data_IF_880721827617
#
_entry.id   IF_880721827617
#
_cell.length_a   1.000
_cell.length_b   1.000
_cell.length_c   1.000
_cell.angle_alpha   90.00
_cell.angle_beta   90.00
_cell.angle_gamma   90.00
#
_symmetry.space_group_name_H-M   'P 1'
#
loop_
_entity.id
_entity.type
_entity.pdbx_description
1 polymer ?
#
# COMPACT_ATOMS: atom_id res chain seq x y z
N UNK A 1 -0.75 -19.83 -16.37
CA UNK A 1 0.12 -19.05 -15.65
C UNK A 1 -0.31 -18.63 -14.12
N UNK A 2 0.50 -19.32 -12.94
CA UNK A 2 0.05 -18.90 -11.82
C UNK A 2 -0.08 -17.39 -11.36
N UNK A 3 -1.00 -16.57 -11.20
CA UNK A 3 -1.51 -15.26 -11.48
C UNK A 3 -0.58 -14.65 -9.77
N UNK A 4 -0.46 -15.71 -9.35
CA UNK A 4 -0.21 -15.20 -7.36
C UNK A 4 1.44 -14.97 -7.45
N UNK A 5 1.99 -16.23 -8.04
CA UNK A 5 3.80 -15.98 -8.50
C UNK A 5 4.01 -15.21 -9.61
N UNK A 6 3.73 -14.35 -9.93
CA UNK A 6 3.51 -13.56 -10.94
C UNK A 6 3.41 -12.25 -10.56
N UNK A 7 2.26 -11.87 -9.37
CA UNK A 7 2.17 -10.95 -8.87
C UNK A 7 3.24 -10.36 -7.56
N UNK A 8 3.32 -11.58 -7.35
CA UNK A 8 5.06 -11.46 -6.02
C UNK A 8 6.19 -11.20 -6.98
N UNK A 9 6.71 -11.79 -8.02
CA UNK A 9 7.54 -11.34 -8.70
C UNK A 9 7.69 -10.06 -8.94
N UNK A 10 6.29 -9.85 -9.80
CA UNK A 10 6.39 -8.46 -10.11
C UNK A 10 6.51 -6.94 -8.99
N UNK A 11 5.78 -7.06 -7.60
CA UNK A 11 6.52 -6.85 -6.31
C UNK A 11 7.87 -6.76 -6.15
N UNK A 12 8.26 -7.74 -6.12
CA UNK A 12 9.82 -7.89 -5.71
C UNK A 12 10.78 -7.07 -6.84
N UNK A 13 10.55 -7.26 -7.96
CA UNK A 13 11.18 -6.67 -9.11
C UNK A 13 10.77 -5.24 -9.53
N UNK A 14 10.13 -4.53 -8.80
CA UNK A 14 9.22 -3.36 -8.69
C UNK A 14 8.53 -2.78 -10.19
N UNK A 15 8.03 -3.99 -10.40
CA UNK A 15 7.51 -4.13 -11.71
C UNK A 15 5.89 -4.11 -11.62
N UNK A 16 5.29 -4.30 -9.83
CA UNK A 16 4.03 -3.86 -9.60
C UNK A 16 4.55 -2.25 -8.82
N UNK A 17 3.46 -1.42 -9.77
CA UNK A 17 3.81 0.03 -8.85
C UNK A 17 1.88 0.59 -9.46
N UNK A 18 1.71 1.34 -9.14
CA UNK A 18 0.28 2.09 -9.31
C UNK A 18 0.73 3.98 -9.18
N UNK A 19 0.10 4.51 -10.32
CA UNK A 19 0.27 6.27 -10.22
C UNK A 19 -0.78 6.39 -9.83
N UNK A 20 -0.68 7.72 -9.18
CA UNK A 20 -1.92 8.56 -8.29
C UNK A 20 -1.64 9.94 -8.77
N UNK A 21 -2.61 10.66 -8.81
CA UNK A 21 -2.31 12.28 -9.37
C UNK A 21 -2.87 13.33 -8.01
N UNK A 22 -2.00 13.56 -7.34
CA UNK A 22 -2.14 14.62 -6.11
C UNK A 22 -1.72 15.91 -6.21
N UNK A 23 -2.44 16.93 -5.89
CA UNK A 23 -2.15 18.66 -6.57
C UNK A 23 -1.44 18.36 -7.81
N UNK A 24 -1.79 18.38 -8.73
CA UNK A 24 -1.59 18.33 -10.01
C UNK A 24 -0.17 17.61 -9.99
N UNK A 25 0.40 16.56 -9.34
CA UNK A 25 1.99 15.76 -9.46
C UNK A 25 1.15 14.47 -9.50
N UNK A 26 2.09 13.85 -10.87
CA UNK A 26 2.07 12.05 -10.21
C UNK A 26 2.77 11.74 -9.64
N UNK A 27 2.44 10.60 -8.65
CA UNK A 27 2.97 10.00 -7.60
C UNK A 27 3.31 8.39 -7.75
N UNK A 28 4.46 7.80 -8.06
CA UNK A 28 4.61 6.51 -7.88
C UNK A 28 4.14 5.59 -6.53
N UNK A 29 3.46 4.94 -6.55
CA UNK A 29 3.15 3.69 -5.04
C UNK A 29 3.49 2.30 -5.61
N UNK A 30 4.42 1.67 -4.79
CA UNK A 30 5.13 0.96 -4.97
C UNK A 30 4.35 -0.16 -3.82
N UNK A 31 4.46 -1.29 -3.56
CA UNK A 31 3.89 -2.60 -2.52
C UNK A 31 4.41 -1.77 -1.53
N UNK A 32 3.69 -1.16 0.07
CA UNK A 32 4.19 -0.70 0.61
C UNK A 32 5.10 -2.00 1.55
N UNK A 33 6.38 -1.75 2.52
CA UNK A 33 7.31 -2.57 3.31
C UNK A 33 6.23 -2.28 5.00
N UNK A 34 6.54 -3.46 5.54
CA UNK A 34 5.84 -3.09 6.81
C UNK A 34 6.72 -1.92 7.84
N UNK A 35 7.95 -1.04 7.20
CA UNK A 35 8.49 0.30 7.46
C UNK A 35 7.49 1.25 7.38
N UNK A 36 6.98 1.06 5.95
CA UNK A 36 6.54 2.22 5.39
C UNK A 36 4.68 2.12 5.70
N UNK A 37 4.09 0.95 5.91
CA UNK A 37 2.87 0.82 6.97
C UNK A 37 2.71 1.55 8.17
N UNK A 38 3.61 0.82 8.89
CA UNK A 38 4.12 1.26 10.24
C UNK A 38 4.06 2.81 10.41
N UNK A 39 5.06 3.69 10.07
CA UNK A 39 4.86 5.15 9.64
C UNK A 39 3.96 5.61 9.32
N UNK A 40 2.63 5.69 8.11
CA UNK A 40 1.91 5.54 8.05
C UNK A 40 0.81 5.26 9.09
N UNK A 41 0.85 4.22 9.08
CA UNK A 41 -0.31 3.82 10.62
C UNK A 41 -0.18 5.14 11.81
N UNK A 42 1.22 5.22 12.22
CA UNK A 42 1.57 6.14 13.15
C UNK A 42 0.91 7.62 13.29
N UNK A 43 0.68 8.34 12.29
CA UNK A 43 -0.30 9.46 11.76
C UNK A 43 -1.65 8.85 11.95
N UNK A 44 -2.11 7.81 11.63
CA UNK A 44 -3.60 7.27 11.56
C UNK A 44 -3.85 6.83 12.91
N UNK A 45 -3.23 6.48 13.77
CA UNK A 45 -3.11 5.93 15.25
C UNK A 45 -4.53 6.88 16.05
N UNK A 46 -5.07 7.69 16.19
CA UNK A 46 -6.24 8.55 16.58
C UNK A 46 -7.50 7.74 16.65
N UNK A 47 -7.39 6.63 15.39
CA UNK A 47 -8.83 6.49 14.70
C UNK A 47 -9.28 5.03 15.61
N UNK A 48 -10.70 5.48 16.15
CA UNK A 48 -11.10 4.00 16.89
C UNK A 48 -11.71 3.39 16.40
N UNK A 49 -12.36 3.28 15.14
CA UNK A 49 -13.57 2.66 14.40
C UNK A 49 -13.37 3.25 13.02
N UNK A 50 -13.22 2.70 12.16
CA UNK A 50 -13.27 3.21 11.01
C UNK A 50 -12.86 2.03 9.96
N UNK A 51 -14.19 1.64 9.14
CA UNK A 51 -13.98 0.69 8.14
C UNK A 51 -13.17 0.83 6.98
N UNK A 52 -13.39 2.24 6.50
CA UNK A 52 -13.05 2.95 4.91
C UNK A 52 -11.88 3.82 5.48
N UNK A 53 -11.02 4.21 4.68
CA UNK A 53 -9.73 5.60 4.80
C UNK A 53 -10.89 6.59 4.59
N UNK A 54 -11.92 6.99 3.92
CA UNK A 54 -12.91 7.74 4.32
C UNK A 54 -13.66 8.13 5.64
N UNK A 55 -13.85 7.13 6.12
CA UNK A 55 -14.01 7.15 8.10
C UNK A 55 -12.91 7.37 8.88
N UNK A 56 -11.67 6.88 8.55
CA UNK A 56 -10.77 7.54 9.27
C UNK A 56 -10.39 9.09 8.96
N UNK A 57 -10.92 9.54 7.73
CA UNK A 57 -10.63 11.14 7.27
C UNK A 57 -12.20 12.11 7.88
N UNK A 58 -12.58 11.43 8.22
CA UNK A 58 -13.94 12.04 8.73
C UNK A 58 -13.99 12.08 10.28
N UNK A 59 -12.85 10.70 10.75
CA UNK A 59 -12.80 10.94 12.20
C UNK A 59 -11.85 11.90 12.71
N UNK A 60 -10.80 12.04 11.83
CA UNK A 60 -9.50 12.47 12.35
C UNK A 60 -9.97 13.96 11.60
N UNK A 61 -10.59 14.21 10.39
CA UNK A 61 -10.48 16.03 10.10
C UNK A 61 -9.81 16.65 9.72
N UNK A 62 -8.08 16.09 9.74
CA UNK A 62 -7.04 16.33 9.50
C UNK A 62 -6.33 15.76 8.37
N UNK A 63 -6.17 16.70 7.10
CA UNK A 63 -5.96 16.20 6.13
C UNK A 63 -4.06 16.46 5.93
N UNK A 64 -3.62 16.91 7.12
CA UNK A 64 -2.18 16.96 7.59
C UNK A 64 -1.95 15.66 7.54
N UNK A 65 -2.53 15.19 8.16
CA UNK A 65 -2.00 13.37 9.02
C UNK A 65 -2.28 12.29 7.99
N UNK A 66 -3.34 12.82 7.30
CA UNK A 66 -3.50 12.13 5.75
C UNK A 66 -2.48 12.06 5.47
N UNK A 67 -2.24 13.76 4.89
CA UNK A 67 -0.93 13.80 3.72
C UNK A 67 0.34 12.86 4.33
N UNK A 68 0.49 13.09 5.50
CA UNK A 68 1.81 12.29 6.08
C UNK A 68 1.86 10.70 6.18
N UNK A 69 0.79 10.42 6.15
CA UNK A 69 0.62 8.62 5.82
C UNK A 69 0.62 8.39 4.66
N UNK A 70 -0.13 9.54 3.47
CA UNK A 70 0.43 8.85 1.79
C UNK A 70 2.22 9.35 1.84
N UNK A 71 2.70 10.34 2.06
CA UNK A 71 4.36 10.81 1.94
C UNK A 71 4.68 9.22 2.64
N UNK A 72 4.45 8.70 3.72
CA UNK A 72 5.08 7.38 4.11
C UNK A 72 4.82 6.34 3.08
N UNK A 73 3.52 5.78 2.35
CA UNK A 73 2.99 5.13 1.75
C UNK A 73 4.43 5.43 0.12
N UNK A 74 4.61 6.38 -0.31
CA UNK A 74 4.80 6.93 -1.57
C UNK A 74 6.64 6.75 -1.31
N UNK A 75 7.11 7.89 -0.55
CA UNK A 75 8.51 7.83 -0.16
C UNK A 75 8.85 7.01 1.29
N UNK A 76 8.23 6.79 2.33
CA UNK A 76 8.82 5.89 3.36
C UNK A 76 9.54 7.32 4.03
N UNK A 77 8.92 8.74 4.68
CA UNK A 77 9.47 9.66 5.01
C UNK A 77 8.24 10.27 5.06
N UNK A 78 8.20 11.22 5.65
CA UNK A 78 7.09 12.75 5.52
C UNK A 78 7.53 13.91 4.88
N UNK A 79 8.28 13.81 3.64
CA UNK A 79 8.85 14.85 2.81
C UNK A 79 8.23 15.63 1.28
N UNK A 80 7.22 14.47 1.47
CA UNK A 80 6.17 14.50 0.61
C UNK A 80 5.00 15.05 1.62
N UNK A 81 4.84 15.61 2.60
CA UNK A 81 3.38 15.99 3.16
C UNK A 81 2.78 17.38 3.31
N UNK A 82 3.66 18.13 2.58
CA UNK A 82 3.43 19.87 2.71
C UNK A 82 2.94 19.69 1.24
N UNK A 83 3.41 18.83 0.52
CA UNK A 83 2.96 19.01 -1.43
C UNK A 83 0.95 18.13 -1.16
N UNK A 84 1.59 16.74 -0.79
CA UNK A 84 -0.03 16.15 -0.56
C UNK A 84 -0.97 16.80 -0.33
N UNK A 85 -1.21 18.00 0.95
CA UNK A 85 -1.40 18.43 2.02
C UNK A 85 -2.64 19.49 0.76
N UNK A 86 -1.82 19.86 -0.51
CA UNK A 86 -2.42 21.20 -1.13
C UNK A 86 -3.18 20.60 -2.46
N UNK A 87 -3.65 18.65 -2.11
CA UNK A 87 -4.45 18.20 -2.70
C UNK A 87 -5.82 18.36 -2.13
N UNK A 88 -6.94 17.79 -3.45
CA UNK A 88 -7.84 17.36 -2.72
C UNK A 88 -8.05 16.44 -2.15
N UNK A 89 -9.04 16.32 -1.09
CA UNK A 89 -9.26 14.83 -0.06
C UNK A 89 -9.82 13.77 -1.14
N UNK A 90 -10.57 13.91 -1.96
CA UNK A 90 -10.80 12.98 -3.17
C UNK A 90 -9.35 12.36 -3.62
N UNK A 91 -8.64 13.31 -3.88
CA UNK A 91 -7.29 12.77 -4.73
C UNK A 91 -6.73 12.50 -3.68
N UNK A 92 -6.25 12.79 -2.06
CA UNK A 92 -5.79 11.60 -1.33
C UNK A 92 -6.35 10.72 -0.35
N UNK A 93 -7.65 10.28 -0.95
CA UNK A 93 -8.60 9.13 0.00
C UNK A 93 -8.04 7.97 -1.76
N UNK A 94 -8.47 8.25 -2.63
CA UNK A 94 -8.40 7.43 -3.99
C UNK A 94 -6.36 7.10 -3.69
N UNK A 95 -5.88 7.87 -3.24
CA UNK A 95 -3.72 7.69 -3.44
C UNK A 95 -3.73 6.66 -2.04
N UNK A 96 -4.20 7.09 -1.13
CA UNK A 96 -4.26 6.31 0.44
C UNK A 96 -5.04 4.73 0.28
N UNK A 97 -6.37 4.83 -0.91
CA UNK A 97 -6.88 3.30 -1.15
C UNK A 97 -6.17 2.42 -2.35
N UNK A 98 -5.77 3.33 -2.95
CA UNK A 98 -4.65 2.43 -3.87
C UNK A 98 -3.29 1.99 -3.35
N UNK A 99 -2.91 2.66 -2.41
CA UNK A 99 -1.55 2.47 -1.85
C UNK A 99 -1.79 1.04 -0.93
N UNK A 100 -2.88 1.39 -0.15
CA UNK A 100 -3.54 0.13 0.99
C UNK A 100 -4.06 -1.22 -0.22
N UNK A 101 -4.41 -0.95 -1.22
CA UNK A 101 -4.77 -2.22 -1.96
C UNK A 101 -3.60 -3.09 -2.82
N UNK A 102 -2.40 -2.51 -2.58
CA UNK A 102 -1.23 -3.12 -2.49
C UNK A 102 -0.45 -3.80 -2.06
N UNK A 103 -1.36 -3.91 -0.15
CA UNK A 103 -0.83 -4.34 0.55
C UNK A 103 -1.30 -6.42 0.15
N UNK A 104 -1.38 -6.73 -0.24
CA UNK A 104 -2.41 -8.04 -0.56
C UNK A 104 -1.31 -9.15 0.06
N UNK A 105 -1.69 -9.80 1.42
CA UNK A 105 -1.40 -10.63 1.84
C UNK A 105 -2.01 -11.73 1.32
N UNK A 106 -3.10 -11.88 0.44
CA UNK A 106 -3.26 -12.77 0.19
C UNK A 106 -2.46 -13.37 -1.33
N UNK A 107 -1.72 -12.64 -1.82
CA UNK A 107 -1.21 -12.86 -3.32
C UNK A 107 0.34 -13.35 -2.30
N UNK A 108 0.38 -13.05 -1.09
CA UNK A 108 1.93 -14.04 -0.76
C UNK A 108 1.48 -15.20 -0.12
N UNK A 109 0.06 -15.70 -0.15
CA UNK A 109 -0.71 -16.77 0.56
C UNK A 109 -0.32 -17.38 -0.43
N UNK A 110 -0.92 -17.09 -1.55
CA UNK A 110 -0.53 -17.89 -2.71
C UNK A 110 0.36 -18.38 -3.37
N UNK A 111 1.32 -17.47 -3.47
CA UNK A 111 3.23 -17.76 -3.66
C UNK A 111 3.57 -18.86 -2.44
N UNK A 112 2.98 -18.87 -1.27
CA UNK A 112 3.69 -19.65 -0.61
C UNK A 112 2.87 -21.00 -0.38
N UNK A 113 1.56 -21.30 -0.87
CA UNK A 113 0.96 -22.20 -1.63
C UNK A 113 1.37 -22.70 -2.63
N UNK A 114 1.78 -22.28 -3.71
CA UNK A 114 2.96 -22.61 -4.50
C UNK A 114 3.95 -23.33 -4.35
N UNK A 115 4.70 -23.19 -3.56
CA UNK A 115 6.25 -23.02 -3.41
C UNK A 115 6.40 -24.53 -2.39
N UNK A 116 4.93 -24.70 -1.47
CA UNK A 116 4.45 -25.97 -0.99
C UNK A 116 4.26 -26.94 -2.02
N UNK A 117 3.42 -26.97 -2.73
CA UNK A 117 2.83 -27.49 -4.23
C UNK A 117 4.08 -28.35 -4.81
N UNK A 118 4.99 -27.06 -5.20
CA UNK A 118 6.41 -27.33 -6.00
C UNK A 118 7.21 -28.71 -5.90
N UNK A 119 7.28 -28.07 -4.46
CA UNK A 119 8.45 -28.60 -3.06
C UNK A 119 7.97 -30.38 -2.71
N UNK A 120 6.46 -30.36 -2.62
CA UNK A 120 5.72 -31.65 -2.88
C UNK A 120 6.12 -32.77 -3.96
N UNK A 121 5.45 -32.04 -4.81
CA UNK A 121 6.00 -32.62 -6.17
C UNK A 121 7.34 -32.93 -6.27
N UNK A 122 8.64 -31.86 -6.13
CA UNK A 122 9.63 -32.26 -6.35
C UNK A 122 10.42 -33.26 -5.13
N UNK A 123 9.75 -33.50 -4.09
CA UNK A 123 9.65 -34.67 -3.19
C UNK A 123 9.28 -35.95 -3.46
N UNK A 124 8.46 -36.43 -4.29
CA UNK A 124 7.91 -37.33 -4.34
C UNK A 124 9.36 -37.99 -5.33
N UNK A 125 9.63 -39.43 -4.56
CA UNK A 125 11.04 -40.10 -5.45
C UNK A 125 9.90 -41.29 -6.16
N UNK A 126 11.11 -41.23 -7.38
CA UNK A 126 11.08 -42.13 -8.45
C UNK A 126 11.41 -43.39 -8.35
#
# INVERSE_FOLDING_TARGET
MNKGAKIVADALLGRDFRTVVVAGKAYTIYPPTIERMAGAISHLSGVRDAQTIRDVLLSLGDMGKLSKALSWFIAGDESLSDELAKGTLDEVDDALNAATGMVSIEDFRKAVSLAKSVSLLAAKPR
#
